data_IF_756382947448
#
_entry.id   IF_756382947448
#
_cell.length_a   1.000
_cell.length_b   1.000
_cell.length_c   1.000
_cell.angle_alpha   90.00
_cell.angle_beta   90.00
_cell.angle_gamma   90.00
#
_symmetry.space_group_name_H-M   'P 1'
#
loop_
_entity.id
_entity.type
_entity.pdbx_description
1 polymer ?
#
# COMPACT_ATOMS: atom_id res chain seq x y z
N UNK A 1 -4.05 17.32 -22.61
CA UNK A 1 -2.45 18.20 -21.78
C UNK A 1 -2.74 17.34 -20.23
N UNK A 2 -2.34 16.36 -20.16
CA UNK A 2 -2.51 15.61 -18.86
C UNK A 2 -1.19 16.56 -18.21
N UNK A 3 -1.65 17.20 -17.20
CA UNK A 3 -0.99 17.70 -15.91
C UNK A 3 -0.82 16.74 -14.58
N UNK A 4 0.80 16.09 -14.91
CA UNK A 4 0.74 15.02 -13.55
C UNK A 4 1.39 15.52 -12.73
N UNK A 5 0.33 15.31 -11.74
CA UNK A 5 0.42 16.01 -10.05
C UNK A 5 1.16 14.70 -9.82
N UNK A 6 1.99 14.03 -9.74
CA UNK A 6 2.68 12.75 -9.32
C UNK A 6 3.83 12.96 -7.74
N UNK A 7 3.99 14.27 -7.81
CA UNK A 7 5.14 14.25 -6.90
C UNK A 7 5.92 13.49 -6.66
N UNK A 8 7.12 13.24 -5.69
CA UNK A 8 8.26 12.89 -6.15
C UNK A 8 8.39 11.06 -5.03
N UNK A 9 8.80 10.52 -5.18
CA UNK A 9 9.15 9.26 -4.59
C UNK A 9 9.83 9.82 -3.00
N UNK A 10 8.86 8.83 -2.24
CA UNK A 10 9.81 9.10 -0.60
C UNK A 10 10.60 8.71 -0.53
N UNK A 11 12.29 9.03 -0.30
CA UNK A 11 13.25 8.43 -0.27
C UNK A 11 13.27 7.09 1.00
N UNK A 12 12.27 7.21 2.12
CA UNK A 12 11.90 6.34 3.56
C UNK A 12 10.89 5.52 3.23
N UNK A 13 10.68 5.13 1.78
CA UNK A 13 9.89 3.69 1.56
C UNK A 13 10.95 2.14 1.99
N UNK A 14 10.49 1.14 1.99
CA UNK A 14 10.96 -0.09 2.44
C UNK A 14 10.78 -0.61 3.71
N UNK A 15 10.43 -1.92 3.93
CA UNK A 15 10.60 -2.56 5.81
C UNK A 15 11.71 -2.46 5.87
N UNK A 16 11.69 -1.71 7.41
CA UNK A 16 12.81 -1.84 7.79
C UNK A 16 12.56 -2.04 9.73
N UNK A 17 13.51 -2.87 10.18
CA UNK A 17 13.03 -3.69 11.56
C UNK A 17 11.78 -3.95 11.60
N UNK A 18 11.17 -4.42 10.52
CA UNK A 18 9.68 -5.53 10.58
C UNK A 18 8.83 -4.19 10.80
N UNK A 19 8.62 -2.87 10.12
CA UNK A 19 8.26 -1.85 10.41
C UNK A 19 7.92 -1.02 8.54
N UNK A 20 7.10 -0.84 7.97
CA UNK A 20 6.58 -0.06 7.03
C UNK A 20 7.17 1.86 7.59
N UNK A 21 6.89 2.34 6.54
CA UNK A 21 7.10 4.16 6.90
C UNK A 21 5.64 4.58 7.56
N UNK A 22 6.14 5.41 8.40
CA UNK A 22 4.72 6.08 9.39
C UNK A 22 3.60 6.55 7.81
N UNK A 23 2.73 6.57 8.15
CA UNK A 23 1.77 7.80 7.85
C UNK A 23 2.23 9.36 8.16
N UNK A 24 2.09 10.07 7.12
CA UNK A 24 2.50 11.22 7.60
C UNK A 24 1.22 12.01 7.72
N UNK A 25 0.62 12.98 8.68
CA UNK A 25 -0.23 13.87 9.28
C UNK A 25 -1.38 14.24 8.41
N UNK A 26 -1.39 14.00 7.32
CA UNK A 26 -2.09 14.46 5.91
C UNK A 26 -3.29 12.82 5.98
N UNK A 27 -4.30 13.44 5.85
CA UNK A 27 -5.62 11.48 6.13
C UNK A 27 -5.18 10.85 4.49
N UNK A 28 -4.47 11.59 3.62
CA UNK A 28 -4.59 10.49 2.32
C UNK A 28 -3.05 9.31 2.66
N UNK A 29 -3.51 8.89 3.79
CA UNK A 29 -2.71 7.75 4.03
C UNK A 29 -3.26 6.94 5.36
N UNK A 30 -3.44 5.34 4.76
CA UNK A 30 -3.75 4.43 5.64
C UNK A 30 -2.16 3.23 6.24
N UNK A 31 -1.94 2.92 7.14
CA UNK A 31 -1.00 2.35 7.30
C UNK A 31 -1.40 1.12 8.44
N UNK A 32 -1.04 0.22 8.56
CA UNK A 32 -1.55 -1.09 9.46
C UNK A 32 -0.62 -1.40 10.49
N UNK A 33 0.42 -0.34 10.68
CA UNK A 33 1.24 -0.11 11.71
C UNK A 33 0.61 1.26 12.92
N UNK A 34 -0.50 2.06 11.73
CA UNK A 34 -0.38 3.20 13.14
C UNK A 34 -1.63 2.53 14.41
N UNK A 35 -1.59 3.42 15.01
CA UNK A 35 -2.10 3.65 16.21
C UNK A 35 -3.81 3.16 15.83
N UNK A 36 -4.27 2.29 16.88
CA UNK A 36 -5.68 1.51 16.62
C UNK A 36 -6.69 2.14 16.90
N UNK A 37 -6.47 3.62 17.42
CA UNK A 37 -7.12 4.74 18.32
C UNK A 37 -7.15 5.58 16.91
N UNK A 38 -6.17 5.75 15.75
CA UNK A 38 -5.83 6.82 14.95
C UNK A 38 -6.93 6.21 13.39
N UNK A 39 -8.08 6.54 13.79
CA UNK A 39 -9.15 6.07 12.39
C UNK A 39 -9.01 6.73 11.04
N UNK A 40 -8.44 7.56 11.14
CA UNK A 40 -7.39 8.38 10.09
C UNK A 40 -6.93 7.08 9.51
N UNK A 41 -5.61 6.93 9.75
CA UNK A 41 -4.76 6.12 9.36
C UNK A 41 -4.64 4.70 9.68
N UNK A 42 -5.38 3.98 10.39
CA UNK A 42 -5.07 2.81 10.83
C UNK A 42 -6.12 2.29 9.83
N UNK A 43 -5.57 1.10 9.84
CA UNK A 43 -6.49 0.07 8.53
C UNK A 43 -5.82 -1.55 9.32
N UNK A 44 -6.98 -2.80 8.38
CA UNK A 44 -6.35 -3.99 9.33
C UNK A 44 -5.25 -4.55 8.60
N UNK A 45 -4.26 -5.13 9.02
CA UNK A 45 -3.22 -6.09 8.93
C UNK A 45 -4.15 -6.72 7.82
N UNK A 46 -3.62 -7.31 6.52
CA UNK A 46 -4.23 -8.87 5.76
C UNK A 46 -3.94 -9.88 6.41
N UNK A 47 -4.45 -11.25 6.65
CA UNK A 47 -4.50 -12.31 7.32
C UNK A 47 -3.46 -12.90 6.10
N UNK A 48 -2.20 -13.65 6.64
CA UNK A 48 -1.52 -14.54 5.79
C UNK A 48 -1.95 -15.58 5.82
N UNK A 49 -2.50 -16.18 4.62
CA UNK A 49 -3.27 -17.82 4.93
C UNK A 49 -1.84 -18.86 4.13
N UNK A 50 -1.40 -18.47 3.51
CA UNK A 50 -0.69 -19.01 2.75
C UNK A 50 1.21 -18.97 2.94
N UNK A 51 1.93 -19.61 2.45
CA UNK A 51 3.52 -19.47 2.74
C UNK A 51 3.73 -17.62 2.46
N UNK A 52 4.81 -17.30 2.58
CA UNK A 52 5.68 -15.99 2.01
C UNK A 52 5.49 -16.04 0.61
N UNK A 53 5.75 -17.49 0.71
CA UNK A 53 6.10 -17.04 -1.28
C UNK A 53 5.18 -16.96 -1.77
N UNK A 54 4.12 -18.05 -1.50
CA UNK A 54 2.81 -17.84 -2.23
C UNK A 54 1.98 -16.10 -2.03
N UNK A 55 1.97 -16.18 -0.73
CA UNK A 55 1.48 -14.27 -0.72
C UNK A 55 1.89 -13.09 -1.42
N UNK A 56 3.46 -13.20 -2.09
CA UNK A 56 3.93 -12.60 -2.59
C UNK A 56 3.46 -12.80 -4.01
N UNK A 57 3.70 -14.01 -4.47
CA UNK A 57 2.70 -14.05 -5.83
C UNK A 57 1.37 -14.17 -6.12
N UNK A 58 0.64 -14.16 -5.08
CA UNK A 58 -0.65 -13.89 -5.16
C UNK A 58 -1.23 -12.40 -4.86
N UNK A 59 -0.09 -11.42 -4.09
CA UNK A 59 -0.50 -10.48 -4.37
C UNK A 59 0.10 -9.62 -5.44
N UNK A 60 0.79 -10.29 -6.36
CA UNK A 60 2.02 -9.81 -7.06
C UNK A 60 0.91 -9.77 -8.33
N UNK A 61 0.11 -11.25 -8.65
CA UNK A 61 -1.22 -11.28 -9.78
C UNK A 61 -2.19 -9.93 -9.07
N UNK A 62 -2.66 -10.09 -7.94
CA UNK A 62 -3.22 -8.99 -7.63
C UNK A 62 -2.94 -7.41 -8.00
N UNK A 63 -2.07 -6.81 -7.85
CA UNK A 63 -1.62 -5.70 -7.85
C UNK A 63 -1.76 -5.54 -9.69
N UNK A 64 -1.33 -6.56 -10.44
CA UNK A 64 -0.69 -6.34 -12.10
C UNK A 64 -2.23 -6.43 -12.59
N UNK A 65 -3.36 -7.10 -12.12
CA UNK A 65 -4.65 -6.80 -12.65
C UNK A 65 -5.19 -5.77 -12.31
N UNK A 66 -4.93 -4.50 -11.73
CA UNK A 66 -5.17 -3.38 -11.04
C UNK A 66 -5.13 -2.46 -12.58
N UNK A 67 -5.49 -1.67 -12.71
CA UNK A 67 -5.63 -0.72 -13.70
C UNK A 67 -4.24 0.51 -13.18
N UNK A 68 -3.36 0.79 -13.88
CA UNK A 68 -2.79 2.01 -13.56
C UNK A 68 -1.71 1.42 -12.57
N UNK A 69 -1.16 0.81 -12.98
CA UNK A 69 -0.71 -0.10 -11.74
C UNK A 69 0.97 -0.62 -12.22
N UNK A 70 1.85 -0.09 -11.58
CA UNK A 70 3.29 -0.08 -11.36
C UNK A 70 4.30 -1.14 -10.81
N UNK A 71 4.25 -2.54 -10.17
CA UNK A 71 5.51 -2.95 -9.03
C UNK A 71 6.75 -2.14 -9.74
N UNK A 72 7.44 -1.76 -8.68
CA UNK A 72 8.69 -1.15 -8.54
C UNK A 72 10.19 -1.93 -7.94
N UNK A 73 9.80 -2.66 -6.44
CA UNK A 73 10.64 -3.48 -6.17
C UNK A 73 9.49 -4.20 -5.58
N UNK A 74 10.21 -5.67 -5.35
CA UNK A 74 10.17 -7.27 -4.80
C UNK A 74 10.58 -7.82 -4.32
N UNK A 75 10.54 -8.22 -3.23
CA UNK A 75 11.65 -9.12 -2.60
C UNK A 75 10.60 -10.44 -2.07
N UNK A 76 11.09 -11.25 -1.30
CA UNK A 76 10.52 -13.01 -0.76
C UNK A 76 9.10 -12.26 0.48
N UNK A 77 9.62 -11.06 0.77
CA UNK A 77 8.74 -10.08 1.79
C UNK A 77 8.19 -9.21 1.55
N UNK A 78 8.71 -8.58 0.71
CA UNK A 78 7.96 -7.01 0.12
C UNK A 78 7.67 -6.79 -0.86
N UNK A 79 6.75 -6.15 -1.21
CA UNK A 79 6.50 -5.66 -2.53
C UNK A 79 5.98 -3.86 -2.11
N UNK A 80 6.74 -3.06 -3.50
CA UNK A 80 6.26 -1.60 -3.13
C UNK A 80 5.57 -1.09 -4.80
N UNK A 81 4.46 -0.81 -4.96
CA UNK A 81 3.99 -0.57 -5.86
C UNK A 81 3.39 1.28 -5.88
N UNK A 82 3.23 1.56 -7.30
CA UNK A 82 2.69 2.83 -7.67
C UNK A 82 1.41 2.66 -8.36
N UNK A 83 0.31 3.31 -8.05
CA UNK A 83 -0.83 3.38 -8.27
C UNK A 83 -1.26 5.01 -8.93
N UNK A 84 -1.57 5.24 -9.90
CA UNK A 84 -1.71 6.55 -10.44
C UNK A 84 -3.48 6.48 -10.81
N UNK A 85 -3.85 7.80 -10.25
CA UNK A 85 -5.37 7.93 -10.51
C UNK A 85 -5.48 8.44 -11.82
N UNK A 86 -6.40 8.00 -12.50
CA UNK A 86 -6.77 8.57 -14.20
C UNK A 86 -7.02 9.41 -14.33
N UNK A 87 -7.65 10.61 -13.77
CA UNK A 87 -8.12 11.94 -14.16
C UNK A 87 -6.81 12.89 -13.78
N UNK A 88 -6.35 12.73 -12.73
CA UNK A 88 -5.41 14.00 -11.95
C UNK A 88 -3.53 13.51 -12.16
N UNK A 89 -3.75 12.70 -12.25
CA UNK A 89 -2.31 11.93 -12.82
C UNK A 89 -1.46 11.79 -11.10
N UNK A 90 -2.71 11.68 -9.90
CA UNK A 90 -2.01 11.64 -8.47
C UNK A 90 -1.45 9.92 -8.09
N UNK A 91 0.02 10.11 -8.12
CA UNK A 91 0.39 8.40 -7.73
C UNK A 91 0.53 8.28 -5.72
N UNK A 92 0.02 6.88 -5.79
CA UNK A 92 0.02 6.33 -4.49
C UNK A 92 0.69 5.81 -4.23
N UNK A 93 1.95 5.88 -3.42
CA UNK A 93 3.08 4.35 -2.95
C UNK A 93 2.16 3.39 -1.71
N UNK A 94 2.31 2.29 -2.32
CA UNK A 94 1.38 0.95 -2.11
C UNK A 94 2.83 0.16 -1.51
N UNK A 95 2.52 -0.30 -0.26
CA UNK A 95 3.84 -1.19 0.06
C UNK A 95 3.28 -2.45 0.90
N UNK A 96 3.52 -3.36 0.89
CA UNK A 96 2.79 -4.84 1.12
C UNK A 96 4.09 -5.44 2.11
N UNK A 97 4.23 -5.42 3.73
CA UNK A 97 5.52 -6.52 3.78
C UNK A 97 4.39 -7.88 4.89
N UNK A 98 5.74 -8.82 4.60
CA UNK A 98 5.12 -9.73 5.05
C UNK A 98 5.30 -10.45 6.39
N UNK A 99 5.10 -10.50 7.35
CA UNK A 99 5.26 -10.71 9.10
C UNK A 99 5.12 -12.24 8.91
N UNK A 100 5.90 -13.31 8.78
CA UNK A 100 5.61 -14.22 8.92
C UNK A 100 5.24 -14.80 10.04
N UNK A 101 5.98 -14.04 11.05
CA UNK A 101 6.34 -14.66 12.66
C UNK A 101 4.28 -14.34 13.20
N UNK A 102 3.97 -13.55 12.95
CA UNK A 102 3.02 -12.57 13.37
C UNK A 102 1.78 -12.70 12.68
N UNK A 103 1.87 -14.25 10.89
CA UNK A 103 0.88 -14.42 10.32
C UNK A 103 -0.09 -12.95 9.82
N UNK A 104 0.41 -11.87 9.39
CA UNK A 104 0.29 -11.30 8.79
C UNK A 104 0.72 -10.39 7.41
N UNK A 105 0.06 -9.62 6.66
CA UNK A 105 0.89 -8.84 6.04
C UNK A 105 0.44 -7.35 6.10
N UNK A 106 1.61 -6.50 6.36
CA UNK A 106 0.97 -5.39 6.54
C UNK A 106 1.48 -4.65 5.84
N UNK A 107 0.67 -3.08 5.58
CA UNK A 107 0.19 -2.57 4.54
C UNK A 107 0.21 -1.16 4.76
N UNK A 108 0.72 -0.78 3.80
CA UNK A 108 0.84 1.13 3.45
C UNK A 108 0.42 1.55 2.32
N UNK A 109 -1.00 2.29 2.26
CA UNK A 109 -0.80 3.40 1.31
C UNK A 109 -1.30 5.45 1.29
N UNK A 110 -0.15 5.58 0.50
CA UNK A 110 -0.07 7.09 0.96
C UNK A 110 0.03 7.64 -0.62
N UNK A 111 -0.86 8.74 -0.81
CA UNK A 111 -0.53 9.83 -1.73
C UNK A 111 0.66 10.80 -1.61
N UNK A 112 1.43 10.84 -2.60
CA UNK A 112 2.66 11.71 -2.66
C UNK A 112 2.29 13.25 -2.65
N UNK A 113 0.80 13.46 -2.79
CA UNK A 113 0.30 14.78 -2.88
C UNK A 113 -1.17 14.92 -2.46
N UNK A 114 -1.60 16.54 -2.52
CA UNK A 114 -3.22 16.34 -1.69
C UNK A 114 -3.20 16.52 -0.50
N UNK A 115 -4.38 16.43 0.33
CA UNK A 115 -4.46 16.94 1.09
C UNK A 115 -6.10 15.63 1.74
N UNK A 116 -6.34 14.90 0.72
CA UNK A 116 -7.64 13.91 0.52
C UNK A 116 -7.60 13.62 -0.49
N UNK A 117 -7.92 11.96 -0.01
CA UNK A 117 -8.66 10.83 -1.55
C UNK A 117 -9.36 10.56 -1.85
N UNK A 118 -10.25 10.64 -0.90
CA UNK A 118 -11.46 10.88 -0.41
C UNK A 118 -12.22 9.47 0.01
N UNK A 119 -10.68 8.45 0.45
CA UNK A 119 -10.75 7.10 0.86
C UNK A 119 -10.16 6.02 -0.26
N UNK A 120 -9.58 6.58 -1.26
CA UNK A 120 -9.27 5.50 -1.92
C UNK A 120 -7.82 4.84 -1.52
N UNK A 121 -7.21 5.59 -0.94
CA UNK A 121 -6.18 4.62 -0.23
C UNK A 121 -6.72 3.55 0.29
N UNK A 122 -7.47 3.94 1.44
CA UNK A 122 -8.51 2.67 2.21
C UNK A 122 -9.20 1.40 1.17
N UNK A 123 -9.94 1.91 0.39
CA UNK A 123 -10.63 1.04 -0.70
C UNK A 123 -10.00 0.37 -1.69
N UNK A 124 -8.66 1.10 -2.01
CA UNK A 124 -7.78 -0.04 -2.41
C UNK A 124 -6.72 -0.86 -2.03
N UNK A 125 -7.05 -1.07 -0.53
CA UNK A 125 -6.31 -2.23 0.32
C UNK A 125 -7.63 -2.84 0.77
N UNK A 126 -8.65 -2.50 0.81
CA UNK A 126 -9.32 -3.19 0.94
C UNK A 126 -10.24 -4.17 -0.20
N UNK A 127 -10.39 -3.67 -1.00
CA UNK A 127 -10.45 -4.46 -2.89
C UNK A 127 -9.45 -5.40 -2.40
N UNK A 128 -7.48 -5.21 -2.19
CA UNK A 128 -7.08 -6.29 -2.70
C UNK A 128 -7.16 -7.21 -1.41
N UNK A 129 -7.58 -6.95 -0.49
CA UNK A 129 -7.68 -7.81 0.83
C UNK A 129 -8.84 -9.10 0.30
N UNK A 130 -10.18 -8.21 -0.09
CA UNK A 130 -11.25 -8.98 -1.45
C UNK A 130 -10.42 -10.00 -2.10
N UNK A 131 -9.66 -9.56 -2.75
CA UNK A 131 -9.12 -10.38 -4.08
C UNK A 131 -8.11 -11.53 -3.66
N UNK A 132 -7.49 -11.44 -2.43
CA UNK A 132 -6.60 -12.40 -1.95
C UNK A 132 -7.21 -13.64 -1.04
N UNK A 133 -8.96 -13.40 -0.88
CA UNK A 133 -9.80 -13.89 0.41
C UNK A 133 -9.52 -15.34 -0.08
#
# INVERSE_FOLDING_TARGET
MFFSFSGTRPDNLGAKDGKLAPCPDSPNCVCSQSPQTDDIHYILPIILKTSAAEAIADLKRVIESMDRTKIISETNTYIYAEFTSALMGYVDDVEFYIDVANRVIHVRSASRLGQSDLGVNRKRIESIRSALA
#
